data_IF_603444876651
#
_entry.id   IF_603444876651
#
_cell.length_a   1.000
_cell.length_b   1.000
_cell.length_c   1.000
_cell.angle_alpha   90.00
_cell.angle_beta   90.00
_cell.angle_gamma   90.00
#
_symmetry.space_group_name_H-M   'P 1'
#
loop_
_entity.id
_entity.type
_entity.pdbx_description
1 polymer ?
#
# COMPACT_ATOMS: atom_id res chain seq x y z
N UNK A 1 13.66 -77.65 -15.66
CA UNK A 1 13.30 -77.10 -13.94
C UNK A 1 14.78 -76.85 -13.42
N UNK A 2 13.97 -75.31 -12.86
CA UNK A 2 12.70 -74.97 -12.39
C UNK A 2 13.28 -73.26 -12.68
N UNK A 3 12.81 -71.95 -12.12
CA UNK A 3 11.47 -71.71 -11.20
C UNK A 3 10.60 -70.81 -12.44
N UNK A 4 9.64 -70.25 -12.41
CA UNK A 4 9.03 -68.90 -13.02
C UNK A 4 9.11 -67.68 -12.64
N UNK A 5 8.86 -66.44 -12.84
CA UNK A 5 8.87 -65.48 -11.70
C UNK A 5 7.76 -64.41 -12.22
N UNK A 6 6.06 -64.67 -11.80
CA UNK A 6 5.13 -63.42 -12.36
C UNK A 6 4.94 -62.56 -12.09
N UNK A 7 5.13 -61.44 -12.79
CA UNK A 7 5.09 -60.11 -12.43
C UNK A 7 3.84 -59.96 -12.51
N UNK A 8 3.07 -59.82 -11.07
CA UNK A 8 1.83 -59.11 -10.81
C UNK A 8 1.49 -57.46 -11.25
N UNK A 9 0.96 -57.36 -12.30
CA UNK A 9 0.45 -56.00 -13.07
C UNK A 9 -0.78 -55.25 -11.94
N UNK A 10 -0.19 -54.93 -10.59
CA UNK A 10 -1.14 -54.14 -10.16
C UNK A 10 -2.20 -52.91 -10.51
N UNK A 11 -3.65 -53.53 -10.89
CA UNK A 11 -4.02 -52.57 -11.51
C UNK A 11 -4.33 -51.34 -10.18
N UNK A 12 -3.95 -49.78 -11.34
CA UNK A 12 -4.21 -48.71 -10.59
C UNK A 12 -5.98 -48.08 -10.43
N UNK A 13 -6.77 -48.22 -9.56
CA UNK A 13 -8.04 -47.95 -9.73
C UNK A 13 -8.02 -46.15 -9.52
N UNK A 14 -9.27 -46.27 -10.57
CA UNK A 14 -9.04 -44.40 -10.80
C UNK A 14 -9.83 -44.08 -9.67
N UNK A 15 -9.36 -42.92 -8.82
CA UNK A 15 -9.17 -42.08 -7.99
C UNK A 15 -11.05 -41.45 -7.75
N UNK A 16 -11.93 -41.57 -7.11
CA UNK A 16 -12.95 -41.43 -6.77
C UNK A 16 -13.83 -39.83 -7.30
N UNK A 17 -14.99 -40.08 -7.06
CA UNK A 17 -15.14 -38.43 -7.69
C UNK A 17 -15.19 -37.19 -6.59
N UNK A 18 -15.14 -37.74 -5.56
CA UNK A 18 -15.56 -37.23 -4.21
C UNK A 18 -13.86 -36.44 -4.18
N UNK A 19 -12.40 -37.51 -4.27
CA UNK A 19 -10.88 -37.24 -4.39
C UNK A 19 -10.82 -35.77 -5.52
N UNK A 20 -11.55 -36.32 -6.76
CA UNK A 20 -11.72 -35.32 -7.51
C UNK A 20 -12.13 -34.04 -6.88
N UNK A 21 -12.94 -34.04 -6.18
CA UNK A 21 -13.81 -32.50 -6.13
C UNK A 21 -12.79 -31.90 -5.35
N UNK A 22 -12.26 -32.84 -3.94
CA UNK A 22 -11.47 -32.09 -2.88
C UNK A 22 -9.80 -31.99 -3.46
N UNK A 23 -9.44 -32.29 -4.50
CA UNK A 23 -8.50 -32.10 -5.51
C UNK A 23 -8.79 -30.35 -6.20
N UNK A 24 -10.07 -30.40 -6.97
CA UNK A 24 -10.24 -29.34 -7.55
C UNK A 24 -10.24 -28.18 -6.16
N UNK A 25 -10.97 -28.51 -4.89
CA UNK A 25 -11.18 -27.41 -3.87
C UNK A 25 -10.06 -26.77 -3.35
N UNK A 26 -9.05 -28.00 -3.58
CA UNK A 26 -7.55 -27.33 -2.85
C UNK A 26 -6.81 -26.89 -4.08
N UNK A 27 -7.40 -26.98 -4.94
CA UNK A 27 -6.38 -26.46 -6.02
C UNK A 27 -7.07 -25.03 -6.54
N UNK A 28 -8.08 -24.66 -6.12
CA UNK A 28 -9.02 -23.81 -6.28
C UNK A 28 -8.27 -22.21 -5.09
N UNK A 29 -7.93 -23.07 -3.94
CA UNK A 29 -7.61 -22.66 -2.84
C UNK A 29 -6.20 -22.32 -2.80
N UNK A 30 -5.17 -22.81 -3.86
CA UNK A 30 -3.76 -22.76 -3.95
C UNK A 30 -3.67 -21.60 -5.06
N UNK A 31 -4.49 -21.09 -5.30
CA UNK A 31 -4.27 -20.13 -6.31
C UNK A 31 -4.01 -18.62 -6.45
N UNK A 32 -3.82 -18.37 -5.00
CA UNK A 32 -4.31 -16.82 -4.45
C UNK A 32 -3.01 -16.49 -3.14
N UNK A 33 -1.66 -17.37 -3.25
CA UNK A 33 -0.58 -17.21 -2.20
C UNK A 33 0.73 -17.33 -3.29
N UNK A 34 0.98 -17.35 -4.52
CA UNK A 34 2.18 -17.78 -5.44
C UNK A 34 2.31 -16.75 -6.67
N UNK A 35 2.05 -15.66 -6.61
CA UNK A 35 3.23 -14.94 -7.54
C UNK A 35 4.84 -14.88 -7.26
N UNK A 36 5.08 -16.02 -7.84
CA UNK A 36 6.28 -16.18 -8.27
C UNK A 36 6.98 -15.35 -8.57
N UNK A 37 7.83 -13.96 -8.13
CA UNK A 37 8.57 -13.79 -8.26
C UNK A 37 10.05 -14.17 -8.74
N UNK A 38 10.22 -14.93 -9.99
CA UNK A 38 11.02 -15.06 -10.43
C UNK A 38 12.75 -14.90 -9.46
N UNK A 39 13.30 -15.75 -8.67
CA UNK A 39 14.73 -15.08 -8.13
C UNK A 39 15.34 -14.02 -9.55
N UNK A 40 15.01 -13.05 -9.10
CA UNK A 40 16.02 -12.23 -9.55
C UNK A 40 17.47 -12.83 -9.62
N UNK A 41 18.29 -12.41 -11.08
CA UNK A 41 19.60 -13.17 -10.99
C UNK A 41 20.56 -12.49 -9.69
N UNK A 42 21.14 -13.39 -9.43
CA UNK A 42 22.57 -12.08 -8.48
C UNK A 42 22.91 -11.37 -9.10
N UNK A 43 23.62 -11.69 -10.52
CA UNK A 43 23.76 -10.57 -10.94
C UNK A 43 23.51 -9.51 -11.34
N UNK A 44 22.10 -9.54 -11.52
CA UNK A 44 21.23 -8.29 -11.45
C UNK A 44 20.90 -7.58 -10.15
N UNK A 45 21.09 -8.29 -8.51
CA UNK A 45 21.10 -7.74 -7.76
C UNK A 45 22.49 -6.76 -7.46
N UNK A 46 23.63 -7.09 -8.03
CA UNK A 46 25.07 -5.86 -8.30
C UNK A 46 24.36 -4.26 -8.68
N UNK A 47 23.31 -4.44 -9.83
CA UNK A 47 22.47 -3.38 -9.95
C UNK A 47 22.61 -2.53 -8.82
N UNK A 48 21.44 -2.64 -7.72
CA UNK A 48 21.20 -1.93 -6.65
C UNK A 48 21.60 -1.60 -5.44
N UNK A 49 22.04 -0.71 -5.02
CA UNK A 49 22.94 0.17 -3.95
C UNK A 49 22.23 -0.24 -3.10
N UNK A 50 23.22 -1.03 -1.68
CA UNK A 50 22.02 -2.10 -0.24
C UNK A 50 21.27 -0.90 0.40
N UNK A 51 21.70 0.42 0.32
CA UNK A 51 21.02 1.28 0.82
C UNK A 51 19.67 2.08 0.45
N UNK A 52 19.61 1.63 -0.91
CA UNK A 52 18.00 1.88 -1.43
C UNK A 52 17.17 0.94 -1.21
N UNK A 53 17.90 -0.56 -1.26
CA UNK A 53 16.82 -1.71 -0.98
C UNK A 53 17.08 -1.27 0.54
N UNK A 54 17.69 -1.10 1.49
CA UNK A 54 17.47 -1.10 2.80
C UNK A 54 16.20 0.09 3.61
N UNK A 55 16.25 1.11 2.41
CA UNK A 55 15.54 2.32 2.38
C UNK A 55 13.69 1.83 2.39
N UNK A 56 13.89 0.98 0.72
CA UNK A 56 12.71 0.58 0.45
C UNK A 56 11.68 -0.38 1.53
N UNK A 57 12.56 -1.00 2.17
CA UNK A 57 12.05 -2.22 3.13
C UNK A 57 11.52 -1.36 4.47
N UNK A 58 12.62 -0.41 5.04
CA UNK A 58 12.23 0.32 5.98
C UNK A 58 11.19 1.19 6.05
N UNK A 59 10.66 1.89 4.63
CA UNK A 59 9.34 2.70 4.20
C UNK A 59 8.07 1.42 3.89
N UNK A 60 8.28 0.32 3.60
CA UNK A 60 7.72 -0.68 3.23
C UNK A 60 6.96 -1.47 4.16
N UNK A 61 7.79 -1.64 5.59
CA UNK A 61 7.28 -2.45 6.76
C UNK A 61 7.36 -1.21 8.12
N UNK A 62 7.81 -0.57 8.36
CA UNK A 62 7.77 0.36 9.12
C UNK A 62 6.01 1.07 9.60
N UNK A 63 5.23 1.51 8.32
CA UNK A 63 3.90 1.60 8.47
C UNK A 63 3.21 0.52 9.22
N UNK A 64 3.63 -0.20 8.81
CA UNK A 64 2.91 -1.61 9.22
C UNK A 64 2.28 -1.96 10.35
N UNK A 65 3.59 -1.57 11.14
CA UNK A 65 2.98 -1.59 12.67
C UNK A 65 1.96 -1.02 13.23
N UNK A 66 2.01 0.65 12.84
CA UNK A 66 0.64 1.24 13.10
C UNK A 66 -0.48 0.87 12.62
N UNK A 67 -0.78 0.19 11.37
CA UNK A 67 -2.04 -0.25 10.74
C UNK A 67 -2.49 -1.22 11.35
N UNK A 68 -1.62 -2.37 12.10
CA UNK A 68 -2.15 -3.38 12.10
C UNK A 68 -2.73 -3.09 13.79
N UNK A 69 -2.05 -2.03 14.39
CA UNK A 69 -2.70 -1.40 15.54
C UNK A 69 -3.88 -0.78 15.91
N UNK A 70 -4.08 -0.10 14.70
CA UNK A 70 -5.46 1.26 14.01
C UNK A 70 -6.49 -0.39 13.88
N UNK A 71 -6.32 -1.42 13.68
CA UNK A 71 -6.82 -2.15 12.80
C UNK A 71 -7.47 -2.97 13.68
N UNK A 72 -6.67 -3.54 14.64
CA UNK A 72 -7.00 -5.07 15.28
C UNK A 72 -7.29 -4.93 16.48
N UNK A 73 -6.42 -3.55 17.02
CA UNK A 73 -6.84 -3.15 18.39
C UNK A 73 -7.35 -1.47 18.57
N UNK A 74 -8.25 -1.02 17.61
CA UNK A 74 -8.50 0.21 17.31
C UNK A 74 -9.07 1.20 18.69
N UNK A 75 -9.42 0.36 19.74
CA UNK A 75 -9.68 1.64 20.83
C UNK A 75 -9.37 0.58 21.98
N UNK A 76 -7.94 0.26 22.23
CA UNK A 76 -6.62 0.06 22.84
C UNK A 76 -6.50 1.20 23.30
N UNK A 77 -5.77 1.39 24.71
CA UNK A 77 -5.34 2.54 25.18
C UNK A 77 -3.29 2.89 25.00
N UNK A 78 -2.98 1.67 24.76
CA UNK A 78 -1.53 2.41 23.84
C UNK A 78 -1.62 2.57 22.63
N UNK A 79 -2.57 2.29 21.88
CA UNK A 79 -2.91 2.67 20.41
C UNK A 79 -3.54 3.89 20.71
N UNK A 80 -4.15 4.37 21.34
CA UNK A 80 -4.74 5.41 21.56
C UNK A 80 -3.49 6.82 21.91
N UNK A 81 -2.79 6.28 22.83
CA UNK A 81 -1.55 7.63 23.11
C UNK A 81 -0.84 7.61 22.19
N UNK A 82 -0.23 6.20 21.24
CA UNK A 82 1.01 6.46 20.05
C UNK A 82 0.07 6.95 18.69
N UNK A 83 -0.99 6.69 18.76
CA UNK A 83 -1.54 7.10 17.22
C UNK A 83 -2.57 8.59 17.54
N UNK A 84 -2.94 8.38 18.76
CA UNK A 84 -3.32 10.05 19.04
C UNK A 84 -1.88 11.16 18.78
N UNK A 85 -0.76 11.17 19.20
CA UNK A 85 0.39 11.66 18.78
C UNK A 85 0.73 11.46 17.65
N UNK A 86 1.47 12.61 17.42
CA UNK A 86 2.31 12.97 16.13
C UNK A 86 3.36 11.88 15.76
N UNK A 87 4.02 11.06 16.42
CA UNK A 87 4.58 10.21 16.33
C UNK A 87 4.86 9.33 15.18
N UNK A 88 3.61 8.79 14.86
CA UNK A 88 3.85 7.74 13.75
C UNK A 88 3.92 8.62 12.45
N UNK A 89 3.76 9.93 12.35
CA UNK A 89 3.19 10.23 11.25
C UNK A 89 4.99 10.95 10.83
N UNK A 90 5.47 11.42 12.23
CA UNK A 90 6.40 12.01 12.18
C UNK A 90 7.74 11.13 11.96
N UNK A 91 7.60 9.49 12.66
CA UNK A 91 8.69 8.54 11.78
C UNK A 91 8.53 8.07 10.33
N UNK A 92 7.39 8.36 9.75
CA UNK A 92 6.73 8.05 8.30
C UNK A 92 7.66 9.17 7.53
N UNK A 93 7.08 10.14 7.87
CA UNK A 93 8.03 11.75 7.37
C UNK A 93 9.46 11.36 7.31
N UNK A 94 10.06 11.00 8.69
CA UNK A 94 11.04 10.86 8.52
C UNK A 94 11.82 9.98 8.11
N UNK A 95 11.38 9.02 7.49
CA UNK A 95 11.65 7.74 6.72
C UNK A 95 11.81 8.16 5.19
N UNK A 96 10.72 8.76 4.53
CA UNK A 96 10.81 9.70 3.55
C UNK A 96 11.81 10.78 3.25
N UNK A 97 12.14 11.53 3.94
CA UNK A 97 13.08 12.30 4.42
C UNK A 97 14.81 11.67 4.12
N UNK A 98 14.84 10.90 4.83
CA UNK A 98 15.88 9.87 4.76
C UNK A 98 16.23 9.05 3.40
N UNK A 99 15.16 8.33 2.72
CA UNK A 99 15.34 7.83 1.38
C UNK A 99 15.71 9.57 0.46
N UNK A 100 14.53 10.64 0.69
CA UNK A 100 15.50 11.66 -0.18
C UNK A 100 16.68 11.70 -0.12
N UNK A 101 17.41 11.95 1.51
CA UNK A 101 18.35 12.12 1.30
C UNK A 101 19.41 11.02 0.46
N UNK A 102 18.89 10.19 0.89
CA UNK A 102 20.15 8.72 0.18
C UNK A 102 19.95 8.76 -1.41
N UNK A 103 18.75 8.87 -1.96
CA UNK A 103 18.66 9.49 -3.30
C UNK A 103 19.58 10.31 -4.08
N UNK A 104 19.07 11.65 -3.13
CA UNK A 104 20.18 12.86 -3.27
C UNK A 104 21.48 12.94 -3.42
N UNK A 105 22.38 12.31 -2.61
CA UNK A 105 23.27 11.70 -2.88
C UNK A 105 23.89 10.44 -4.23
N UNK A 106 22.93 10.41 -4.72
CA UNK A 106 23.44 9.63 -5.87
C UNK A 106 24.42 10.01 -7.17
N UNK A 107 25.43 9.36 -7.45
CA UNK A 107 25.66 10.26 -8.72
C UNK A 107 24.49 10.20 -10.41
N UNK A 108 24.45 10.99 -10.51
CA UNK A 108 23.23 11.50 -11.48
C UNK A 108 21.81 12.18 -10.53
N UNK A 109 22.00 12.12 -10.15
CA UNK A 109 20.50 12.59 -9.21
C UNK A 109 20.03 13.71 -9.54
N UNK A 110 20.72 14.95 -10.15
CA UNK A 110 20.39 15.83 -10.33
C UNK A 110 19.97 16.14 -12.15
N UNK A 111 20.69 15.24 -12.79
CA UNK A 111 19.94 14.75 -14.73
C UNK A 111 18.79 13.80 -14.17
N UNK A 112 18.41 12.97 -13.03
CA UNK A 112 17.50 11.83 -12.93
C UNK A 112 16.09 13.19 -12.61
N UNK A 113 16.69 13.75 -11.37
CA UNK A 113 15.59 14.88 -11.05
C UNK A 113 15.29 15.97 -12.31
N UNK A 114 16.18 16.30 -13.03
CA UNK A 114 15.34 16.92 -14.35
C UNK A 114 14.39 16.45 -15.29
N UNK A 115 14.42 14.99 -15.38
CA UNK A 115 13.60 14.34 -15.98
C UNK A 115 11.99 14.75 -15.82
N UNK A 116 11.95 14.93 -14.73
CA UNK A 116 10.70 15.18 -13.66
C UNK A 116 9.84 16.57 -14.65
N UNK A 117 11.04 17.80 -14.92
CA UNK A 117 10.38 18.43 -16.08
C UNK A 117 9.44 18.13 -17.41
N UNK A 118 9.87 17.16 -18.04
CA UNK A 118 9.16 16.55 -18.65
C UNK A 118 7.50 16.09 -18.69
N UNK A 119 7.47 15.61 -17.23
CA UNK A 119 5.65 15.46 -16.95
C UNK A 119 4.75 16.98 -16.54
N UNK A 120 5.71 18.05 -16.47
CA UNK A 120 4.76 19.28 -16.52
C UNK A 120 5.49 20.62 -17.98
N UNK A 121 5.97 19.51 -18.77
CA UNK A 121 6.57 20.28 -20.15
C UNK A 121 4.89 21.08 -20.39
N UNK A 122 5.84 22.92 -20.65
CA UNK A 122 4.74 23.56 -20.97
C UNK A 122 4.10 23.95 -22.33
N UNK A 123 5.02 23.18 -23.61
CA UNK A 123 4.56 23.37 -24.89
C UNK A 123 3.46 22.17 -25.04
N UNK A 124 3.76 21.26 -24.35
CA UNK A 124 2.32 20.41 -24.40
C UNK A 124 0.94 20.65 -23.84
N UNK A 125 0.05 20.75 -24.92
CA UNK A 125 -0.93 21.36 -24.56
C UNK A 125 -2.25 20.37 -23.56
N UNK A 126 -2.57 21.17 -22.26
CA UNK A 126 -3.07 20.75 -20.98
C UNK A 126 -4.17 19.67 -21.48
N UNK A 127 -4.73 19.60 -22.55
CA UNK A 127 -6.27 18.82 -22.83
C UNK A 127 -5.31 17.84 -24.08
N UNK A 128 -4.72 18.24 -24.62
CA UNK A 128 -3.77 16.89 -25.54
C UNK A 128 -3.52 15.40 -24.82
N UNK A 129 -3.47 15.18 -23.76
CA UNK A 129 -3.36 14.16 -22.73
C UNK A 129 -4.77 13.42 -22.84
N UNK A 130 -5.93 13.72 -23.08
CA UNK A 130 -7.29 13.21 -22.98
C UNK A 130 -7.54 12.70 -24.18
N UNK A 131 -6.56 12.38 -25.35
CA UNK A 131 -6.53 11.74 -26.57
C UNK A 131 -6.42 10.31 -26.67
N UNK A 132 -6.00 10.03 -25.60
CA UNK A 132 -5.61 8.38 -25.11
C UNK A 132 -4.06 8.11 -25.81
N UNK A 133 -3.35 9.05 -26.67
CA UNK A 133 -2.58 8.48 -26.89
C UNK A 133 -1.42 8.56 -25.72
N UNK A 134 0.31 7.85 -25.84
CA UNK A 134 1.18 7.57 -24.65
C UNK A 134 1.87 8.61 -25.17
N UNK A 135 1.58 10.05 -24.63
CA UNK A 135 2.40 10.93 -24.74
C UNK A 135 2.39 11.96 -23.63
N UNK A 136 3.50 12.81 -23.46
CA UNK A 136 3.53 13.79 -22.76
C UNK A 136 4.14 13.63 -20.99
N UNK A 137 3.06 13.65 -20.42
CA UNK A 137 2.97 13.55 -18.78
C UNK A 137 3.34 11.91 -18.74
N UNK A 138 2.90 11.63 -19.06
CA UNK A 138 2.34 9.89 -18.61
C UNK A 138 4.05 9.15 -19.38
N UNK A 139 4.15 9.65 -20.01
CA UNK A 139 5.85 9.00 -20.52
C UNK A 139 7.15 9.20 -20.10
N UNK A 140 7.00 10.74 -19.54
CA UNK A 140 7.96 11.33 -18.65
C UNK A 140 7.60 10.92 -17.89
N UNK A 141 6.87 10.68 -16.93
CA UNK A 141 6.14 9.94 -15.38
C UNK A 141 7.32 8.47 -15.26
N UNK A 142 6.70 7.79 -16.66
CA UNK A 142 6.78 6.09 -16.96
C UNK A 142 8.82 6.34 -16.80
N UNK A 143 8.96 7.18 -17.63
CA UNK A 143 11.18 7.11 -17.53
C UNK A 143 11.68 7.10 -16.37
N UNK A 144 10.79 7.71 -15.35
CA UNK A 144 11.31 7.95 -14.13
C UNK A 144 11.65 6.77 -13.31
N UNK A 145 10.29 5.90 -13.28
CA UNK A 145 10.76 4.55 -12.95
C UNK A 145 11.31 3.57 -13.09
N UNK A 146 12.29 3.73 -14.21
CA UNK A 146 13.35 2.59 -14.71
C UNK A 146 14.16 3.45 -13.30
N UNK A 147 14.30 4.20 -12.56
CA UNK A 147 15.15 4.71 -11.60
C UNK A 147 14.71 4.44 -10.19
N UNK A 148 16.08 3.15 -9.79
CA UNK A 148 15.15 2.56 -8.23
C UNK A 148 15.07 4.05 -7.33
N UNK A 149 15.61 4.55 -7.07
CA UNK A 149 16.07 5.69 -5.97
C UNK A 149 14.63 6.61 -6.26
N UNK A 150 14.01 6.55 -7.27
CA UNK A 150 12.84 7.49 -8.07
C UNK A 150 11.36 6.40 -7.41
N UNK A 151 11.57 5.41 -7.77
CA UNK A 151 10.37 4.06 -7.06
C UNK A 151 10.66 4.15 -5.82
N UNK A 152 11.99 4.32 -4.87
CA UNK A 152 11.88 4.11 -3.52
C UNK A 152 11.50 5.27 -2.96
N UNK A 153 11.75 6.58 -3.43
CA UNK A 153 11.08 7.60 -3.18
C UNK A 153 9.47 7.86 -3.01
N UNK A 154 8.71 8.00 -4.43
CA UNK A 154 7.66 7.87 -4.72
C UNK A 154 6.94 6.81 -3.74
N UNK A 155 7.13 5.56 -3.79
CA UNK A 155 6.80 4.39 -2.66
C UNK A 155 6.91 5.31 -0.75
N UNK A 156 7.73 5.47 -0.48
CA UNK A 156 7.67 6.04 0.83
C UNK A 156 7.06 7.32 0.72
N UNK A 157 7.19 8.53 0.13
CA UNK A 157 5.60 9.41 -0.08
C UNK A 157 4.36 8.95 0.28
N UNK A 158 3.94 7.75 -0.64
CA UNK A 158 2.71 7.43 -0.65
C UNK A 158 2.33 6.41 0.51
N UNK A 159 3.03 5.69 0.97
CA UNK A 159 2.84 5.45 2.58
C UNK A 159 3.05 6.17 3.34
N UNK A 160 3.45 7.38 3.83
CA UNK A 160 3.94 8.55 4.54
C UNK A 160 2.11 9.30 4.45
N UNK A 161 1.93 9.23 3.31
CA UNK A 161 0.69 10.27 3.15
C UNK A 161 -0.76 9.02 3.39
N UNK A 162 -0.46 7.82 3.15
CA UNK A 162 -1.29 7.15 3.35
C UNK A 162 -1.90 6.61 5.13
N UNK A 163 -0.80 6.96 5.53
CA UNK A 163 -0.56 6.62 7.28
C UNK A 163 -1.36 7.84 7.55
N UNK A 164 -1.09 9.11 7.25
CA UNK A 164 -1.32 10.17 7.41
C UNK A 164 -2.70 10.07 7.68
N UNK A 165 -3.72 10.18 6.30
CA UNK A 165 -4.61 9.66 6.28
C UNK A 165 -5.50 8.58 6.87
N UNK A 166 -5.19 7.76 7.28
CA UNK A 166 -5.41 6.61 8.07
C UNK A 166 -5.44 6.53 9.50
N UNK A 167 -4.36 7.58 10.24
CA UNK A 167 -4.54 7.87 11.03
C UNK A 167 -5.83 9.10 11.31
N UNK A 168 -5.65 9.47 10.38
CA UNK A 168 -6.81 10.86 10.46
C UNK A 168 -8.53 10.41 10.91
N UNK A 169 -8.36 8.88 9.58
CA UNK A 169 -9.76 8.76 9.44
C UNK A 169 -10.08 7.80 10.96
N UNK A 170 -9.18 7.13 11.34
CA UNK A 170 -9.26 6.60 12.77
C UNK A 170 -9.20 7.42 14.22
N UNK A 171 -8.78 8.71 13.55
CA UNK A 171 -9.12 9.94 15.05
C UNK A 171 -10.35 10.20 15.02
N UNK A 172 -10.86 10.41 14.20
CA UNK A 172 -12.67 10.96 13.68
C UNK A 172 -13.78 9.69 14.07
N UNK A 173 -13.59 8.63 13.71
CA UNK A 173 -14.40 7.00 13.76
C UNK A 173 -14.11 6.69 14.96
N UNK A 174 -13.00 6.82 15.81
CA UNK A 174 -12.94 6.41 17.66
C UNK A 174 -13.60 7.34 18.41
N UNK A 175 -13.45 9.04 18.00
CA UNK A 175 -14.68 9.86 18.73
C UNK A 175 -16.21 9.91 17.99
N UNK A 176 -16.37 9.69 17.09
CA UNK A 176 -17.81 9.37 16.34
C UNK A 176 -18.18 8.34 16.10
N UNK A 177 -17.69 7.01 17.06
CA UNK A 177 -18.28 5.99 17.20
C UNK A 177 -18.28 5.16 15.46
N UNK A 178 -17.75 5.56 14.42
CA UNK A 178 -18.22 5.18 13.28
C UNK A 178 -18.34 3.42 12.70
N UNK A 179 -18.89 3.21 12.38
CA UNK A 179 -18.67 1.22 12.04
C UNK A 179 -17.72 1.07 10.49
N UNK A 180 -17.71 0.00 10.66
CA UNK A 180 -16.90 -0.35 9.49
C UNK A 180 -14.90 0.32 9.31
N UNK A 181 -14.89 0.78 10.71
CA UNK A 181 -13.76 1.44 10.23
C UNK A 181 -12.35 0.96 9.69
N UNK A 182 -12.24 -0.48 10.52
CA UNK A 182 -11.45 -1.55 10.32
C UNK A 182 -11.15 -2.19 8.40
N UNK A 183 -12.38 -2.08 7.92
CA UNK A 183 -12.05 -1.78 6.24
C UNK A 183 -12.01 -0.84 5.13
N UNK A 184 -12.44 0.16 5.77
CA UNK A 184 -11.64 1.82 5.41
C UNK A 184 -10.30 1.61 5.69
N UNK A 185 -9.44 1.54 6.76
CA UNK A 185 -8.05 1.09 6.97
C UNK A 185 -7.38 0.63 6.07
N UNK A 186 -8.20 -1.02 6.10
CA UNK A 186 -7.40 -1.96 5.01
C UNK A 186 -7.71 -1.58 3.28
N UNK A 187 -8.31 -0.44 3.28
CA UNK A 187 -8.74 0.08 1.61
C UNK A 187 -7.56 1.19 1.75
N UNK A 188 -7.52 1.78 2.80
CA UNK A 188 -6.72 2.71 2.64
C UNK A 188 -5.11 2.24 2.68
N UNK A 189 -4.62 1.36 3.60
CA UNK A 189 -3.42 0.59 3.64
C UNK A 189 -3.00 -0.05 2.09
N UNK A 190 -4.18 -0.26 1.46
CA UNK A 190 -3.80 -1.35 0.08
C UNK A 190 -4.20 -0.30 -0.92
N UNK A 191 -4.97 0.85 -0.91
CA UNK A 191 -5.29 1.43 -2.29
C UNK A 191 -5.34 3.12 -2.35
N UNK A 192 -4.79 3.27 -0.97
CA UNK A 192 -4.84 4.79 -0.48
C UNK A 192 -5.72 5.77 -1.04
N UNK A 193 -6.23 6.66 -1.88
CA UNK A 193 -7.36 7.64 -1.96
C UNK A 193 -8.77 6.85 -2.02
N UNK A 194 -8.73 5.66 -2.25
CA UNK A 194 -10.28 4.96 -1.89
C UNK A 194 -10.60 4.51 -1.01
N UNK A 195 -9.88 3.90 -0.27
CA UNK A 195 -10.40 3.95 1.30
C UNK A 195 -11.21 5.51 1.70
N UNK A 196 -10.41 6.23 1.74
CA UNK A 196 -10.89 7.66 2.03
C UNK A 196 -12.26 8.09 1.52
N UNK A 197 -12.63 7.68 0.53
CA UNK A 197 -14.01 7.77 -0.08
C UNK A 197 -14.82 6.82 0.64
N UNK A 198 -14.17 5.22 0.67
CA UNK A 198 -15.11 4.49 1.33
C UNK A 198 -15.26 5.13 2.48
N UNK A 199 -14.77 5.68 3.62
CA UNK A 199 -14.85 6.23 4.67
C UNK A 199 -15.99 7.40 4.90
N UNK A 200 -15.85 8.33 3.95
CA UNK A 200 -17.19 9.10 4.28
C UNK A 200 -18.35 8.76 2.91
N UNK A 201 -18.59 7.78 2.40
CA UNK A 201 -20.22 6.76 2.29
C UNK A 201 -20.32 6.24 3.62
N UNK A 202 -19.41 5.35 3.97
CA UNK A 202 -19.59 4.62 5.46
C UNK A 202 -20.33 5.51 6.57
N UNK A 203 -19.83 6.93 6.51
CA UNK A 203 -19.96 8.05 7.17
C UNK A 203 -21.40 9.07 7.18
N UNK A 204 -22.04 8.92 6.11
CA UNK A 204 -23.08 8.68 5.73
C UNK A 204 -24.45 7.90 5.77
N UNK A 205 -23.84 6.41 5.41
CA UNK A 205 -24.56 5.71 4.82
C UNK A 205 -25.18 5.12 6.72
N UNK A 206 -24.34 5.39 7.89
CA UNK A 206 -24.36 5.30 8.94
C UNK A 206 -24.90 6.07 9.63
N UNK A 207 -25.49 7.86 9.22
CA UNK A 207 -26.40 8.47 9.35
C UNK A 207 -25.19 9.11 10.78
N UNK A 208 -23.67 9.08 10.80
CA UNK A 208 -22.53 9.86 11.38
C UNK A 208 -22.90 11.38 10.53
N UNK A 209 -22.74 11.70 9.20
CA UNK A 209 -23.03 12.39 8.50
C UNK A 209 -21.26 12.98 8.16
N UNK A 210 -21.12 13.58 7.33
CA UNK A 210 -19.73 13.80 6.69
C UNK A 210 -19.14 14.41 7.88
N UNK A 211 -17.23 13.87 8.30
CA UNK A 211 -16.32 14.63 8.61
C UNK A 211 -16.20 16.10 8.51
N UNK A 212 -15.97 16.63 9.80
CA UNK A 212 -16.42 17.95 9.99
C UNK A 212 -14.78 18.63 8.99
N UNK A 213 -15.09 19.14 8.33
CA UNK A 213 -14.29 20.39 6.84
C UNK A 213 -13.41 21.62 8.42
N UNK A 214 -13.29 21.30 9.26
CA UNK A 214 -12.42 22.35 10.40
C UNK A 214 -12.80 21.96 11.72
N UNK A 215 -11.84 22.74 12.27
CA UNK A 215 -12.11 22.94 13.53
C UNK A 215 -13.43 23.60 14.57
N UNK A 216 -14.37 22.52 14.96
CA UNK A 216 -15.75 22.64 15.42
C UNK A 216 -15.26 23.37 17.04
N UNK A 217 -15.48 25.00 16.69
CA UNK A 217 -15.14 26.04 18.06
C UNK A 217 -16.47 25.79 18.77
N UNK A 218 -16.75 25.45 19.75
CA UNK A 218 -17.63 25.06 20.78
C UNK A 218 -18.10 25.99 20.80
N UNK A 219 -19.51 26.37 20.39
CA UNK A 219 -20.28 27.65 20.88
C UNK A 219 -20.75 27.51 22.08
N UNK A 220 -20.08 28.36 22.86
CA UNK A 220 -20.23 28.63 24.26
C UNK A 220 -21.40 29.54 24.29
N UNK A 221 -22.58 28.67 24.47
CA UNK A 221 -24.07 29.76 24.59
C UNK A 221 -23.77 29.85 25.75
N UNK A 222 -23.33 31.16 26.17
CA UNK A 222 -23.46 31.97 27.39
C UNK A 222 -24.85 32.23 27.40
N UNK A 223 -26.07 31.59 28.18
CA UNK A 223 -27.33 31.68 28.15
C UNK A 223 -27.59 33.07 29.31
N UNK A 224 -27.42 34.21 29.40
CA UNK A 224 -27.85 35.12 30.26
C UNK A 224 -28.94 35.29 30.45
N UNK A 225 -29.45 35.26 31.22
CA UNK A 225 -30.72 35.75 32.06
C UNK A 225 -30.80 37.45 31.85
#
# INVERSE_FOLDING_TARGET
APVAATAERRVREPASGEDRRNATIAGLMASTAALTLAPVHPADAAEFLPEIVASFNLATFTPQVFWFAMILAPRNPVVKTVMGSWLPVLIASGIHFYVDYVGFNQPGALEEAAKFGAVFDPTIAPWDWANGAVTGPLLGFQSMLENPNFVTEEWAHVLAWDLFVGRWMWLDAIERDVPFLWACLLTTNFTGPPGLLQYFVVCLLSGKGLPPAGASSSSSSSSSS
#
